data_IF_627491180537
#
_entry.id   IF_627491180537
#
_cell.length_a   1.000
_cell.length_b   1.000
_cell.length_c   1.000
_cell.angle_alpha   90.00
_cell.angle_beta   90.00
_cell.angle_gamma   90.00
#
_symmetry.space_group_name_H-M   'P 1'
#
loop_
_entity.id
_entity.type
_entity.pdbx_description
1 polymer ?
#
# COMPACT_ATOMS: atom_id res chain seq x y z
N UNK A 1 -10.26 2.03 -18.82
CA UNK A 1 -11.14 1.08 -17.40
C UNK A 1 -11.68 0.05 -18.00
N UNK A 2 -11.83 0.09 -19.34
CA UNK A 2 -12.59 -0.97 -19.84
C UNK A 2 -11.75 -2.12 -20.55
N UNK A 3 -10.23 -1.75 -20.40
CA UNK A 3 -9.10 -2.83 -20.55
C UNK A 3 -8.48 -4.02 -19.64
N UNK A 4 -8.91 -3.04 -18.27
CA UNK A 4 -8.31 -3.68 -16.98
C UNK A 4 -9.48 -4.61 -16.34
N UNK A 5 -11.03 -4.67 -16.89
CA UNK A 5 -12.28 -4.82 -16.88
C UNK A 5 -12.43 -6.40 -17.60
N UNK A 6 -11.33 -6.19 -18.40
CA UNK A 6 -11.08 -7.74 -19.85
C UNK A 6 -10.16 -8.66 -19.28
N UNK A 7 -9.35 -7.90 -18.22
CA UNK A 7 -8.22 -8.84 -17.66
C UNK A 7 -9.08 -10.13 -17.06
N UNK A 8 -8.61 -11.22 -17.28
CA UNK A 8 -8.70 -12.82 -16.34
C UNK A 8 -8.53 -12.31 -14.90
N UNK A 9 -8.11 -11.51 -14.65
CA UNK A 9 -7.27 -11.10 -13.17
C UNK A 9 -7.99 -9.61 -12.47
N UNK A 10 -9.25 -9.07 -13.16
CA UNK A 10 -9.98 -8.15 -12.80
C UNK A 10 -10.96 -8.03 -11.08
N UNK A 11 -10.28 -9.25 -10.34
CA UNK A 11 -11.07 -9.69 -9.60
C UNK A 11 -10.18 -8.86 -8.36
N UNK A 12 -8.83 -8.21 -8.86
CA UNK A 12 -7.89 -7.63 -8.12
C UNK A 12 -7.52 -5.98 -8.23
N UNK A 13 -8.71 -5.96 -8.57
CA UNK A 13 -9.15 -4.41 -9.00
C UNK A 13 -9.90 -3.66 -7.84
N UNK A 14 -9.64 -2.29 -7.72
CA UNK A 14 -10.14 -1.72 -7.02
C UNK A 14 -11.70 -1.30 -7.36
N UNK A 15 -12.94 -0.77 -6.34
CA UNK A 15 -14.20 -0.58 -7.17
C UNK A 15 -13.72 0.78 -7.67
N UNK A 16 -15.08 0.20 -8.84
CA UNK A 16 -15.45 1.45 -9.87
C UNK A 16 -15.77 2.69 -9.28
N UNK A 17 -16.47 2.84 -8.09
CA UNK A 17 -17.12 3.78 -7.38
C UNK A 17 -15.58 4.63 -6.48
N UNK A 18 -14.88 3.80 -6.05
CA UNK A 18 -13.42 4.16 -5.17
C UNK A 18 -12.44 4.52 -6.60
N UNK A 19 -12.29 4.21 -7.54
CA UNK A 19 -11.18 4.76 -8.99
C UNK A 19 -11.61 6.30 -8.92
N UNK A 20 -12.88 6.04 -8.74
CA UNK A 20 -13.39 7.96 -8.90
C UNK A 20 -13.31 8.53 -8.35
N UNK A 21 -13.08 8.03 -7.00
CA UNK A 21 -13.23 8.81 -5.53
C UNK A 21 -11.43 9.28 -5.29
N UNK A 22 -10.81 8.17 -5.99
CA UNK A 22 -9.40 8.34 -5.53
C UNK A 22 -8.58 9.12 -6.94
N UNK A 23 -9.28 9.20 -8.25
CA UNK A 23 -8.87 10.28 -9.09
C UNK A 23 -9.50 11.66 -8.01
N UNK A 24 -10.47 11.97 -7.89
CA UNK A 24 -10.78 13.40 -7.31
C UNK A 24 -10.16 13.68 -5.98
N UNK A 25 -9.93 12.91 -5.35
CA UNK A 25 -8.75 13.27 -4.00
C UNK A 25 -7.71 13.50 -4.55
N UNK A 26 -7.05 12.74 -5.28
CA UNK A 26 -5.66 13.55 -6.00
C UNK A 26 -5.50 14.58 -6.57
N UNK A 27 -6.44 15.00 -7.46
CA UNK A 27 -6.47 16.46 -8.02
C UNK A 27 -7.03 17.24 -6.86
N UNK A 28 -7.66 17.01 -5.84
CA UNK A 28 -8.08 18.21 -4.85
C UNK A 28 -6.65 18.19 -3.74
N UNK A 29 -5.92 17.20 -3.34
CA UNK A 29 -4.91 17.32 -2.60
C UNK A 29 -3.54 17.84 -3.22
N UNK A 30 -3.63 17.73 -4.41
CA UNK A 30 -2.12 17.73 -5.34
C UNK A 30 -1.40 17.56 -5.03
N UNK A 31 -0.89 16.22 -4.88
CA UNK A 31 0.35 15.33 -3.96
C UNK A 31 1.60 15.60 -5.37
N UNK A 32 2.44 15.57 -4.65
CA UNK A 32 4.19 15.25 -5.51
C UNK A 32 4.37 14.00 -5.61
N UNK A 33 4.20 13.23 -4.79
CA UNK A 33 5.08 11.78 -3.98
C UNK A 33 3.89 10.91 -3.68
N UNK A 34 3.06 10.48 -4.49
CA UNK A 34 1.80 9.50 -4.21
C UNK A 34 2.46 7.91 -3.51
N UNK A 35 2.78 7.43 -2.35
CA UNK A 35 2.96 5.75 -2.48
C UNK A 35 1.81 4.98 -2.54
N UNK A 36 1.71 4.14 -3.38
CA UNK A 36 0.32 3.20 -3.35
C UNK A 36 1.01 1.48 -2.54
N UNK A 37 0.18 0.82 -1.87
CA UNK A 37 0.23 -0.47 -1.10
C UNK A 37 -0.51 -0.93 -1.84
N UNK A 38 0.15 -2.36 -2.44
CA UNK A 38 -0.45 -3.11 -3.72
C UNK A 38 -1.18 -2.10 -5.10
N UNK A 39 -0.27 -2.76 -5.93
CA UNK A 39 -0.67 -2.03 -7.39
C UNK A 39 -1.48 -2.94 -8.22
N UNK A 40 -1.61 -4.10 -7.54
CA UNK A 40 -2.41 -5.39 -8.52
C UNK A 40 -2.52 -5.20 -9.67
N UNK A 41 -3.53 -5.27 -10.84
CA UNK A 41 -3.06 -5.04 -12.09
C UNK A 41 -2.90 -3.71 -12.74
N UNK A 42 -2.68 -3.04 -11.77
CA UNK A 42 -2.39 -1.62 -12.29
C UNK A 42 -3.37 -0.75 -12.21
N UNK A 43 -5.22 -0.53 -12.10
CA UNK A 43 -5.85 -0.16 -12.51
C UNK A 43 -5.83 1.29 -11.39
N UNK A 44 -5.87 1.31 -10.13
CA UNK A 44 -5.64 2.27 -9.00
C UNK A 44 -4.02 3.30 -9.30
N UNK A 45 -3.16 2.78 -9.70
CA UNK A 45 -2.02 3.43 -10.23
C UNK A 45 -2.28 3.82 -11.38
N UNK A 46 -2.59 3.21 -12.13
CA UNK A 46 -3.16 4.09 -13.87
C UNK A 46 -3.77 5.47 -13.24
N UNK A 47 -4.65 5.21 -12.73
CA UNK A 47 -6.00 6.48 -12.00
C UNK A 47 -4.85 7.04 -11.40
N UNK A 48 -4.24 7.18 -10.56
CA UNK A 48 -3.36 8.16 -9.73
C UNK A 48 -2.82 9.00 -11.08
N UNK A 49 -1.93 8.08 -11.57
CA UNK A 49 -1.20 8.57 -12.91
C UNK A 49 -2.08 9.47 -13.68
N UNK A 50 -2.90 9.47 -13.93
CA UNK A 50 -4.07 10.14 -14.67
C UNK A 50 -3.88 11.64 -14.37
N UNK A 51 -4.24 11.46 -12.77
CA UNK A 51 -4.55 12.59 -12.14
C UNK A 51 -3.43 13.99 -11.83
N UNK A 52 -2.34 13.03 -11.81
CA UNK A 52 -1.44 13.64 -11.59
C UNK A 52 -0.68 13.83 -13.45
N UNK A 53 -0.94 13.15 -14.51
CA UNK A 53 -0.44 13.81 -15.70
C UNK A 53 -1.35 15.14 -15.59
N UNK A 54 -2.63 14.76 -15.63
CA UNK A 54 -3.83 16.97 -15.33
C UNK A 54 -3.34 17.48 -14.47
N UNK A 55 -2.12 17.23 -13.37
CA UNK A 55 -1.37 18.18 -12.27
C UNK A 55 -0.24 18.81 -13.37
N UNK A 56 0.12 18.04 -14.13
CA UNK A 56 1.50 18.71 -14.97
C UNK A 56 2.66 17.96 -13.93
N UNK A 57 2.51 17.68 -12.43
CA UNK A 57 3.49 17.22 -11.74
C UNK A 57 3.32 15.89 -10.83
N UNK A 58 4.18 15.26 -10.24
CA UNK A 58 4.58 14.24 -9.07
C UNK A 58 4.24 13.01 -9.47
N UNK A 59 4.66 12.34 -8.75
CA UNK A 59 4.76 10.62 -8.85
C UNK A 59 4.54 9.31 -8.19
N UNK A 60 3.45 8.61 -8.50
CA UNK A 60 3.23 7.67 -7.65
C UNK A 60 4.32 6.37 -7.96
N UNK A 61 4.75 5.66 -6.75
CA UNK A 61 5.43 5.11 -6.60
C UNK A 61 4.72 3.77 -5.46
N UNK A 62 4.52 2.12 -6.56
CA UNK A 62 3.41 1.58 -6.45
C UNK A 62 4.47 0.26 -5.96
N UNK A 63 3.83 -0.28 -4.74
CA UNK A 63 4.67 -1.43 -4.52
C UNK A 63 3.78 -2.79 -4.53
N UNK A 64 4.48 -3.87 -4.85
CA UNK A 64 3.48 -4.96 -5.32
C UNK A 64 4.30 -6.17 -5.36
N UNK A 65 3.69 -7.49 -4.52
CA UNK A 65 4.31 -8.98 -4.22
C UNK A 65 4.80 -9.46 -5.65
N UNK A 66 3.63 -9.26 -6.39
CA UNK A 66 3.55 -10.75 -7.19
C UNK A 66 4.03 -10.17 -8.26
N UNK A 67 4.88 -10.78 -9.38
CA UNK A 67 6.15 -10.09 -10.34
C UNK A 67 4.47 -10.33 -11.64
N UNK A 68 3.47 -11.40 -11.29
CA UNK A 68 2.82 -11.61 -12.65
C UNK A 68 1.64 -10.33 -12.15
N UNK A 69 1.65 -9.53 -11.32
CA UNK A 69 0.70 -8.14 -11.08
C UNK A 69 1.53 -7.50 -12.11
N UNK A 70 2.70 -7.64 -11.70
CA UNK A 70 3.77 -6.13 -12.22
C UNK A 70 3.83 -6.35 -13.35
N UNK A 71 4.47 -7.19 -14.37
CA UNK A 71 3.78 -7.69 -16.02
C UNK A 71 2.68 -6.67 -16.53
N UNK A 72 1.58 -7.86 -15.78
CA UNK A 72 0.16 -7.10 -16.41
C UNK A 72 -0.14 -5.62 -15.95
N UNK A 73 0.44 -4.78 -14.74
CA UNK A 73 0.17 -3.59 -14.69
C UNK A 73 1.24 -3.12 -15.87
N UNK A 74 2.12 -3.49 -15.86
CA UNK A 74 3.11 -2.87 -16.99
C UNK A 74 2.96 -2.56 -18.49
N UNK A 75 1.69 -4.23 -18.67
CA UNK A 75 1.10 -3.86 -20.14
C UNK A 75 -0.07 -3.37 -20.11
N UNK A 76 -0.68 -2.93 -19.10
CA UNK A 76 -1.80 -2.33 -19.36
C UNK A 76 -1.82 -0.58 -18.85
N UNK A 77 -0.92 0.03 -18.42
CA UNK A 77 -0.76 1.32 -18.25
C UNK A 77 -0.71 2.07 -19.46
N UNK A 78 -1.37 2.71 -19.66
CA UNK A 78 -0.81 3.71 -20.91
C UNK A 78 0.23 3.93 -21.04
N UNK A 79 1.39 3.98 -22.27
CA UNK A 79 2.68 4.40 -21.90
C UNK A 79 2.96 6.13 -21.82
N UNK A 80 1.61 6.67 -22.31
CA UNK A 80 1.64 8.25 -21.84
C UNK A 80 1.44 8.19 -19.92
N UNK A 81 1.22 7.30 -19.26
CA UNK A 81 1.27 7.86 -17.48
C UNK A 81 2.30 7.14 -17.57
N UNK A 82 3.25 6.25 -18.15
CA UNK A 82 4.76 6.13 -17.65
C UNK A 82 5.36 6.48 -16.60
N UNK A 83 5.59 8.20 -17.27
CA UNK A 83 6.54 9.19 -16.29
C UNK A 83 6.04 9.17 -15.27
N UNK A 84 4.86 9.52 -15.06
CA UNK A 84 4.50 9.09 -13.68
C UNK A 84 4.21 7.93 -12.34
N UNK A 85 4.78 6.99 -13.21
CA UNK A 85 4.82 5.39 -12.16
C UNK A 85 5.89 5.15 -12.56
N UNK A 86 6.48 4.39 -11.27
CA UNK A 86 7.55 3.74 -10.23
C UNK A 86 6.74 2.59 -9.84
N UNK A 87 6.82 1.27 -10.38
CA UNK A 87 5.93 -0.20 -9.58
C UNK A 87 7.21 -0.68 -9.24
N UNK A 88 7.17 -0.88 -7.89
CA UNK A 88 8.53 -1.45 -7.28
C UNK A 88 8.19 -2.82 -6.90
N UNK A 89 8.69 -4.09 -7.11
CA UNK A 89 8.64 -5.44 -6.40
C UNK A 89 8.95 -5.51 -5.11
N UNK A 90 8.34 -5.75 -4.50
CA UNK A 90 8.72 -6.01 -2.81
C UNK A 90 8.08 -6.94 -1.96
N UNK A 91 8.51 -8.33 -1.15
CA UNK A 91 8.35 -8.84 -0.69
C UNK A 91 7.52 -8.70 0.43
N UNK A 92 6.38 -9.52 0.93
CA UNK A 92 5.46 -9.28 1.72
C UNK A 92 6.46 -9.54 2.87
N UNK A 93 6.13 -9.16 3.97
CA UNK A 93 6.07 -9.38 5.82
C UNK A 93 5.54 -9.37 6.39
N UNK A 94 6.10 -10.51 7.70
CA UNK A 94 5.39 -10.01 8.72
C UNK A 94 5.65 -9.37 9.86
N UNK A 95 5.38 -8.74 10.51
CA UNK A 95 5.78 -7.93 12.01
C UNK A 95 5.19 -7.76 12.81
N UNK A 96 5.68 -7.61 14.33
CA UNK A 96 4.61 -7.22 15.18
C UNK A 96 5.37 -5.31 15.44
N UNK A 97 4.66 -5.08 16.28
CA UNK A 97 4.86 -3.40 17.14
C UNK A 97 5.06 -3.92 18.43
N UNK A 98 5.99 -3.73 19.32
CA UNK A 98 5.65 -3.88 20.30
C UNK A 98 5.14 -3.00 21.58
N UNK A 99 5.14 -1.83 21.20
CA UNK A 99 4.58 -0.61 21.87
C UNK A 99 2.80 -1.00 21.58
N UNK A 100 2.31 -1.66 20.54
CA UNK A 100 1.22 -1.63 20.51
C UNK A 100 0.74 -3.27 21.29
N UNK A 101 1.28 -4.80 20.90
CA UNK A 101 1.05 -5.62 21.20
C UNK A 101 2.11 -6.92 20.87
N UNK A 102 2.81 -7.42 21.98
CA UNK A 102 3.61 -8.69 21.69
C UNK A 102 2.64 -9.52 20.36
N UNK A 103 1.60 -9.65 20.85
CA UNK A 103 0.87 -10.71 20.32
C UNK A 103 -0.25 -10.25 18.99
N UNK A 104 -0.24 -9.28 18.61
CA UNK A 104 -0.51 -8.59 17.37
C UNK A 104 -0.09 -8.54 16.26
N UNK A 105 0.08 -9.37 15.56
CA UNK A 105 1.00 -9.65 13.81
C UNK A 105 0.15 -8.65 13.03
N UNK A 106 1.34 -8.16 11.92
CA UNK A 106 0.71 -7.22 11.04
C UNK A 106 1.17 -7.90 9.30
N UNK A 107 0.69 -7.46 8.61
CA UNK A 107 1.57 -7.95 7.21
C UNK A 107 2.15 -6.17 6.42
N UNK A 108 2.63 -6.47 5.91
CA UNK A 108 3.56 -5.34 5.08
C UNK A 108 4.35 -5.70 3.74
N UNK A 109 5.22 -4.21 3.32
CA UNK A 109 6.48 -4.72 2.55
C UNK A 109 7.75 -4.99 3.47
N UNK A 110 8.30 -5.56 2.23
CA UNK A 110 10.09 -5.19 2.84
C UNK A 110 10.33 -3.80 2.29
N UNK A 111 11.00 -2.81 3.62
CA UNK A 111 11.42 -1.39 3.26
C UNK A 111 12.15 -1.32 2.45
N UNK A 112 13.26 -2.07 2.30
CA UNK A 112 14.64 -1.83 1.66
C UNK A 112 14.73 -1.33 0.46
N UNK A 113 13.88 -1.30 -0.22
CA UNK A 113 13.88 -0.78 -1.33
C UNK A 113 13.35 0.23 -1.57
N UNK A 114 12.79 1.23 -0.48
CA UNK A 114 11.78 2.29 -0.77
C UNK A 114 12.96 3.81 -0.83
N UNK A 115 12.45 4.32 -1.53
CA UNK A 115 13.09 6.14 -1.15
C UNK A 115 13.06 6.31 -0.30
N UNK A 116 13.97 7.26 0.17
CA UNK A 116 14.15 7.97 1.40
C UNK A 116 13.46 9.50 0.81
N UNK A 117 12.02 9.28 0.96
CA UNK A 117 11.91 10.37 0.62
C UNK A 117 10.54 10.61 1.46
N UNK A 118 10.05 11.62 1.70
CA UNK A 118 8.47 11.92 2.19
C UNK A 118 7.06 12.33 1.55
N UNK A 119 6.54 11.37 1.72
CA UNK A 119 4.59 11.32 0.76
C UNK A 119 3.97 12.19 1.46
N UNK A 120 3.48 12.33 0.44
CA UNK A 120 2.20 13.70 1.17
C UNK A 120 0.49 12.93 0.04
N UNK A 121 0.81 11.64 0.01
CA UNK A 121 -0.44 10.76 -0.42
C UNK A 121 0.03 9.47 0.08
N UNK A 122 -0.42 8.74 0.65
CA UNK A 122 -0.67 7.19 0.46
C UNK A 122 -1.76 6.47 0.33
N UNK A 123 -1.97 5.90 -0.43
CA UNK A 123 -3.02 5.08 -0.86
C UNK A 123 -2.72 3.35 -0.33
N UNK A 124 -3.72 2.53 0.50
CA UNK A 124 -3.31 1.63 1.14
C UNK A 124 -4.49 0.22 0.49
N UNK A 125 -4.31 -0.49 -0.57
CA UNK A 125 -5.10 -1.54 -0.76
C UNK A 125 -4.37 -2.67 -0.54
N UNK A 126 -3.25 -3.10 -0.47
CA UNK A 126 -2.42 -4.16 -0.33
C UNK A 126 -1.60 -3.99 1.04
N UNK A 127 -0.57 -5.05 1.58
CA UNK A 127 -0.65 -6.58 1.17
C UNK A 127 -1.92 -7.13 1.83
N UNK A 128 -2.43 -8.38 1.32
CA UNK A 128 -3.90 -8.75 1.77
C UNK A 128 -3.58 -9.74 2.60
N UNK A 129 -2.74 -10.43 3.28
CA UNK A 129 -2.31 -11.74 3.59
C UNK A 129 -1.41 -12.27 3.27
N UNK A 130 -1.66 -14.40 3.21
CA UNK A 130 -0.21 -14.87 2.61
C UNK A 130 -1.52 -15.75 2.77
N UNK A 131 -0.70 -17.05 2.07
CA UNK A 131 -1.36 -18.54 2.30
C UNK A 131 -0.54 -19.41 3.46
N UNK A 132 -0.86 -20.06 3.77
CA UNK A 132 -0.01 -20.90 5.24
C UNK A 132 -1.05 -22.16 4.56
N UNK A 133 -0.22 -23.02 4.41
CA UNK A 133 -0.69 -24.68 4.77
C UNK A 133 -2.07 -24.22 3.33
N UNK A 134 -2.41 -23.85 2.59
CA UNK A 134 -3.06 -23.94 1.94
C UNK A 134 -4.39 -23.14 2.01
N UNK A 135 -4.23 -22.39 3.24
CA UNK A 135 -5.40 -21.24 3.71
C UNK A 135 -5.21 -20.01 3.72
N UNK A 136 -5.79 -19.11 3.48
CA UNK A 136 -5.82 -17.57 3.45
C UNK A 136 -5.24 -16.98 4.72
N UNK A 137 -3.95 -16.81 5.54
CA UNK A 137 -4.39 -15.98 6.36
C UNK A 137 -4.39 -14.52 6.19
N UNK A 138 -5.39 -13.85 6.71
CA UNK A 138 -5.58 -12.08 6.32
C UNK A 138 -4.79 -11.90 7.82
N UNK A 139 -4.17 -10.74 7.47
CA UNK A 139 -3.39 -10.25 8.35
C UNK A 139 -3.66 -8.75 8.34
N UNK A 140 -4.25 -7.45 9.20
CA UNK A 140 -4.50 -6.57 8.71
C UNK A 140 -2.52 -5.53 8.44
N UNK A 141 -3.31 -4.79 7.15
CA UNK A 141 -2.11 -3.97 6.56
C UNK A 141 -1.23 -2.94 7.50
N UNK A 142 -0.39 -2.91 7.73
CA UNK A 142 0.68 -2.91 9.20
C UNK A 142 1.74 -1.35 8.76
N UNK A 143 1.95 -1.47 7.47
CA UNK A 143 3.09 -0.71 6.71
C UNK A 143 2.69 1.06 7.12
N UNK A 144 1.56 1.60 7.66
CA UNK A 144 1.13 3.02 7.97
C UNK A 144 1.63 2.84 9.49
N UNK A 145 2.14 2.13 10.20
CA UNK A 145 2.69 2.38 11.46
C UNK A 145 4.49 2.71 11.45
N UNK A 146 4.66 1.99 10.10
CA UNK A 146 6.39 2.37 10.24
C UNK A 146 6.77 3.31 8.95
N UNK A 147 4.93 3.60 8.22
CA UNK A 147 5.47 4.92 7.33
C UNK A 147 5.22 6.50 8.05
N UNK A 148 4.91 6.33 8.86
CA UNK A 148 4.76 7.57 10.19
C UNK A 148 5.73 9.11 9.71
N UNK A 149 7.55 8.50 10.01
CA UNK A 149 7.97 8.91 9.61
C UNK A 149 8.17 9.73 8.50
N UNK A 150 7.68 9.24 7.64
CA UNK A 150 7.94 9.24 6.44
C UNK A 150 6.84 10.12 5.68
N UNK A 151 5.80 9.99 6.68
CA UNK A 151 4.56 11.06 5.81
C UNK A 151 4.84 12.60 6.06
N UNK A 152 4.94 13.35 5.32
CA UNK A 152 4.10 14.80 5.23
C UNK A 152 3.00 15.62 6.08
N UNK A 153 3.43 16.28 7.14
CA UNK A 153 2.29 17.28 7.83
C UNK A 153 1.11 17.58 6.84
N UNK A 154 0.11 16.82 7.34
CA UNK A 154 -0.88 17.16 5.86
C UNK A 154 -0.91 16.23 5.26
N UNK A 155 -0.19 15.02 4.75
CA UNK A 155 -0.46 14.44 3.77
C UNK A 155 -1.63 13.12 4.28
N UNK A 156 -2.12 12.69 2.95
CA UNK A 156 -3.15 11.95 3.13
C UNK A 156 -3.05 10.37 3.09
N UNK A 157 -3.95 9.75 4.06
CA UNK A 157 -3.60 8.14 3.90
C UNK A 157 -5.17 7.96 3.43
N UNK A 158 -5.11 6.98 2.34
CA UNK A 158 -6.40 6.87 1.79
C UNK A 158 -6.67 5.36 2.22
N UNK A 159 -7.58 4.52 2.55
CA UNK A 159 -7.36 2.96 3.25
C UNK A 159 -8.44 2.36 2.62
N UNK A 160 -8.55 1.64 1.45
CA UNK A 160 -9.46 0.70 1.12
C UNK A 160 -10.03 -0.39 1.68
N UNK A 161 -11.23 -0.53 2.12
CA UNK A 161 -11.97 -1.61 2.67
C UNK A 161 -12.04 -2.53 4.08
N UNK A 162 -10.65 -1.88 4.39
CA UNK A 162 -9.90 -2.76 5.95
C UNK A 162 -10.46 -2.23 6.99
N UNK A 163 -11.31 -2.58 7.40
CA UNK A 163 -12.00 -2.10 8.40
C UNK A 163 -11.26 -2.52 9.96
N UNK A 164 -11.06 -3.44 10.16
CA UNK A 164 -9.86 -3.94 11.17
C UNK A 164 -8.44 -2.86 10.96
N UNK A 165 -7.75 -2.67 9.91
CA UNK A 165 -6.35 -1.83 9.60
C UNK A 165 -7.16 -0.80 10.49
N UNK A 166 -8.22 0.25 9.98
CA UNK A 166 -8.86 1.13 10.56
C UNK A 166 -9.24 1.81 11.64
N UNK A 167 -9.53 0.67 12.36
CA UNK A 167 -10.11 0.60 13.70
C UNK A 167 -8.63 0.70 14.75
N UNK A 168 -7.62 -0.22 14.06
CA UNK A 168 -5.91 -0.39 14.74
C UNK A 168 -5.48 1.42 14.78
N UNK A 169 -5.38 1.75 13.51
CA UNK A 169 -5.08 3.52 13.25
C UNK A 169 -6.13 4.21 13.95
N UNK A 170 -6.96 3.92 14.50
CA UNK A 170 -7.87 5.02 15.34
C UNK A 170 -7.31 4.79 16.47
N UNK A 171 -7.09 3.46 17.18
CA UNK A 171 -6.90 3.12 18.13
C UNK A 171 -5.41 3.71 19.05
N UNK A 172 -4.56 3.28 18.18
CA UNK A 172 -2.59 3.76 18.37
C UNK A 172 -2.66 5.07 17.89
N UNK A 173 -2.73 5.32 16.76
CA UNK A 173 -2.16 6.29 15.62
C UNK A 173 -3.19 7.61 15.45
N UNK A 174 -4.85 7.82 16.14
CA UNK A 174 -5.25 8.67 16.52
C UNK A 174 -4.70 10.05 16.56
N UNK A 175 -3.71 9.86 17.60
CA UNK A 175 -2.78 11.21 17.58
C UNK A 175 -1.73 11.89 16.57
N UNK A 176 -1.64 10.89 15.29
CA UNK A 176 -0.68 11.28 14.41
C UNK A 176 -1.67 11.30 13.20
N UNK A 177 -2.93 10.56 13.33
CA UNK A 177 -3.70 10.70 11.92
C UNK A 177 -5.06 10.62 12.30
N UNK A 178 -5.74 11.58 12.29
CA UNK A 178 -7.15 12.76 12.07
C UNK A 178 -7.65 11.75 11.22
N UNK A 179 -9.27 11.10 11.68
CA UNK A 179 -9.53 10.42 10.57
C UNK A 179 -10.75 11.77 10.06
N UNK A 180 -10.53 12.07 8.67
CA UNK A 180 -11.14 12.90 7.89
C UNK A 180 -12.70 12.29 7.21
N UNK A 181 -12.58 11.43 6.98
CA UNK A 181 -13.95 10.58 6.39
C UNK A 181 -13.75 8.88 6.28
N UNK A 182 -14.92 8.60 6.84
CA UNK A 182 -15.18 7.41 6.34
C UNK A 182 -16.49 7.10 5.77
N UNK A 183 -16.69 5.72 5.01
CA UNK A 183 -18.27 4.99 4.64
C UNK A 183 -17.87 3.64 4.96
N UNK A 184 -18.33 2.85 4.25
CA UNK A 184 -18.71 1.75 3.98
C UNK A 184 -17.34 0.80 3.40
N UNK A 185 -16.63 1.48 2.42
CA UNK A 185 -16.13 1.05 1.43
C UNK A 185 -14.34 1.60 2.00
N UNK A 186 -14.10 2.61 2.54
CA UNK A 186 -13.33 3.32 2.64
C UNK A 186 -12.55 4.23 4.04
N UNK A 187 -11.69 4.03 4.43
CA UNK A 187 -11.30 5.58 5.08
C UNK A 187 -10.46 6.69 4.57
N UNK A 188 -10.49 7.52 4.94
CA UNK A 188 -9.47 8.91 4.76
C UNK A 188 -8.85 9.73 5.67
N UNK A 189 -7.72 9.04 6.37
CA UNK A 189 -6.98 10.00 7.58
C UNK A 189 -5.99 11.03 6.83
N UNK A 190 -5.74 12.16 7.73
CA UNK A 190 -4.66 13.29 7.63
C UNK A 190 -3.78 12.98 8.81
N UNK A 191 -2.74 12.91 8.06
CA UNK A 191 -1.22 13.76 9.01
C UNK A 191 -1.48 14.74 9.67
N UNK A 192 -1.48 14.56 11.53
CA UNK A 192 -1.74 15.68 12.03
C UNK A 192 -0.27 16.68 12.20
N UNK A 193 -0.35 17.78 12.82
CA UNK A 193 1.26 18.28 13.47
C UNK A 193 1.68 17.76 14.11
N UNK A 194 1.36 16.46 15.20
CA UNK A 194 1.98 16.20 16.34
C UNK A 194 3.39 15.31 16.38
N UNK A 195 4.43 16.27 16.99
CA UNK A 195 5.43 15.32 16.98
C UNK A 195 5.80 14.19 17.38
N UNK A 196 6.71 13.51 16.37
CA UNK A 196 7.30 12.09 15.85
C UNK A 196 7.95 11.61 17.71
N UNK A 197 8.16 12.10 18.26
CA UNK A 197 9.10 12.02 19.66
C UNK A 197 9.36 10.88 19.71
N UNK A 198 7.72 10.34 20.16
CA UNK A 198 7.17 8.40 20.63
C UNK A 198 7.56 7.47 19.69
N UNK A 199 7.87 7.83 18.76
CA UNK A 199 7.26 7.13 17.28
C UNK A 199 8.85 5.70 17.25
N UNK A 200 9.85 6.31 17.65
CA UNK A 200 10.64 5.42 17.68
C UNK A 200 10.94 4.51 18.16
N UNK A 201 10.32 4.34 19.13
CA UNK A 201 9.66 3.48 20.66
C UNK A 201 8.48 2.65 19.98
N UNK A 202 7.49 3.17 18.87
CA UNK A 202 6.64 2.57 18.55
C UNK A 202 7.09 1.55 17.27
N UNK A 203 8.40 1.48 16.70
CA UNK A 203 8.85 1.08 15.43
C UNK A 203 9.24 0.07 15.91
N UNK A 204 9.79 -0.90 16.78
CA UNK A 204 10.54 -1.82 17.25
C UNK A 204 10.19 -3.04 16.14
N UNK A 205 10.69 -2.80 15.15
CA UNK A 205 10.33 -4.05 14.25
C UNK A 205 11.09 -5.55 14.43
N UNK A 206 10.49 -6.36 14.89
CA UNK A 206 11.25 -8.09 15.52
C UNK A 206 11.30 -8.61 14.57
N UNK A 207 12.64 -8.21 13.79
CA UNK A 207 13.20 -8.75 12.51
C UNK A 207 13.60 -10.46 12.72
N UNK A 208 13.46 -10.97 13.83
CA UNK A 208 13.64 -12.29 14.23
C UNK A 208 12.49 -13.16 13.87
N UNK A 209 10.98 -12.86 13.69
CA UNK A 209 10.16 -13.38 13.03
C UNK A 209 10.34 -14.13 11.51
N UNK A 210 11.30 -13.53 10.80
CA UNK A 210 11.53 -14.30 9.29
C UNK A 210 12.58 -15.34 9.76
N UNK A 211 12.85 -16.08 10.80
CA UNK A 211 13.23 -17.29 11.07
C UNK A 211 12.41 -18.25 11.23
N UNK A 212 11.71 -17.75 12.09
CA UNK A 212 10.49 -18.97 12.43
C UNK A 212 8.94 -19.29 11.81
N UNK A 213 8.56 -18.27 10.98
CA UNK A 213 7.89 -18.23 9.88
C UNK A 213 8.46 -17.76 8.34
N UNK A 214 8.86 -19.14 8.05
CA UNK A 214 9.37 -18.66 6.47
C UNK A 214 7.87 -18.59 5.78
N UNK A 215 7.69 -17.38 4.83
CA UNK A 215 6.80 -16.83 4.15
C UNK A 215 6.27 -18.28 3.38
N UNK A 216 4.91 -18.65 3.43
CA UNK A 216 4.39 -19.75 2.63
C UNK A 216 4.44 -19.61 0.84
N UNK A 217 4.90 -18.20 0.61
CA UNK A 217 5.29 -17.91 -0.94
C UNK A 217 6.61 -18.26 -1.12
N UNK A 218 6.74 -19.51 -0.87
CA UNK A 218 7.83 -20.12 -1.55
C UNK A 218 7.59 -19.40 -2.95
N UNK A 219 8.62 -18.63 -3.76
CA UNK A 219 8.61 -18.41 -4.94
C UNK A 219 9.11 -19.95 -5.27
N UNK A 220 8.46 -20.48 -6.10
CA UNK A 220 8.50 -21.70 -6.67
C UNK A 220 9.55 -21.15 -7.82
N UNK A 221 10.92 -21.27 -7.59
CA UNK A 221 12.10 -20.95 -8.36
C UNK A 221 11.37 -21.92 -9.72
N UNK A 222 10.62 -20.85 -10.17
CA UNK A 222 10.51 -21.14 -11.68
C UNK A 222 11.64 -21.44 -12.19
N UNK A 223 12.29 -22.83 -11.67
CA UNK A 223 13.72 -23.68 -12.00
C UNK A 223 13.77 -23.16 -13.94
N UNK A 224 14.75 -22.45 -13.89
CA UNK A 224 15.00 -22.46 -15.31
C UNK A 224 14.71 -23.96 -15.87
N UNK A 225 13.97 -24.64 -16.72
CA UNK A 225 14.11 -25.72 -17.87
C UNK A 225 14.62 -25.22 -19.08
N UNK A 226 15.99 -24.79 -18.88
CA UNK A 226 16.43 -24.67 -20.20
C UNK A 226 16.94 -25.93 -20.47
N UNK A 227 15.82 -27.07 -21.68
CA UNK A 227 16.35 -28.37 -22.50
C UNK A 227 15.49 -27.62 -23.52
#
# INVERSE_FOLDING_TARGET
MQTFQRSPEAGWTIAENDVLQLYRLILKNKPEHVLELGTGIGLSTAVVALALKKLGRGQVVSLEQLPKCIEIANALIDRALKPFVKIIHVRPTIFRIEAISKWIYFCGYDWKPMPDQQFDFVFIDGPSGWIQDGELVSLDAGDIFRLLPHLAPGAKVYIDGRRSTVKKIRRYLGRYLALVKRDTEFALFERTRAKLASLKELVATDTKLHAHHPMPYGVADVASTDD
#
